data_IF_488459348410
#
_entry.id   IF_488459348410
#
_cell.length_a   1.000
_cell.length_b   1.000
_cell.length_c   1.000
_cell.angle_alpha   90.00
_cell.angle_beta   90.00
_cell.angle_gamma   90.00
#
_symmetry.space_group_name_H-M   'P 1'
#
loop_
_entity.id
_entity.type
_entity.pdbx_description
1 polymer ?
#
# COMPACT_ATOMS: atom_id res chain seq x y z
N UNK A 1 2.48 7.52 -26.72
CA UNK A 1 2.67 7.52 -25.52
C UNK A 1 1.28 7.39 -24.60
N UNK A 2 0.18 7.92 -24.75
CA UNK A 2 -0.65 7.79 -23.70
C UNK A 2 -1.68 6.64 -24.00
N UNK A 3 -1.69 5.68 -24.52
CA UNK A 3 -2.96 4.72 -24.68
C UNK A 3 -2.16 3.47 -23.51
N UNK A 4 -0.65 3.14 -24.07
CA UNK A 4 -0.41 2.01 -23.39
C UNK A 4 -0.09 2.22 -21.58
N UNK A 5 -0.51 3.19 -21.07
CA UNK A 5 -0.15 3.60 -19.54
C UNK A 5 -1.65 3.44 -18.91
N UNK A 6 -2.59 3.81 -19.38
CA UNK A 6 -4.29 3.29 -19.31
C UNK A 6 -4.66 2.07 -19.15
N UNK A 7 -3.77 1.47 -20.33
CA UNK A 7 -4.39 -0.41 -20.51
C UNK A 7 -3.83 -1.08 -19.57
N UNK A 8 -2.54 -0.43 -18.61
CA UNK A 8 -2.11 -1.43 -17.70
C UNK A 8 -3.06 -1.52 -16.78
N UNK A 9 -3.29 0.25 -16.20
CA UNK A 9 -3.71 0.29 -15.01
C UNK A 9 -5.60 -0.55 -14.86
N UNK A 10 -5.64 -0.68 -15.95
CA UNK A 10 -7.32 -1.26 -16.19
C UNK A 10 -7.38 -2.72 -16.09
N UNK A 11 -5.94 -3.61 -16.20
CA UNK A 11 -5.40 -4.92 -16.41
C UNK A 11 -5.02 -5.65 -15.04
N UNK A 12 -4.01 -4.40 -14.05
CA UNK A 12 -4.29 -5.07 -12.81
C UNK A 12 -4.92 -4.54 -11.71
N UNK A 13 -5.16 -5.98 -10.82
CA UNK A 13 -5.62 -6.66 -9.77
C UNK A 13 -4.73 -6.30 -8.25
N UNK A 14 -5.46 -5.64 -7.65
CA UNK A 14 -4.61 -6.06 -6.30
C UNK A 14 -5.94 -6.98 -5.22
N UNK A 15 -4.59 -7.95 -4.58
CA UNK A 15 -5.03 -8.68 -3.78
C UNK A 15 -4.40 -8.84 -2.35
N UNK A 16 -5.16 -9.32 -1.24
CA UNK A 16 -4.09 -9.41 -0.31
C UNK A 16 -3.99 -11.05 0.20
N UNK A 17 -2.24 -10.83 -0.11
CA UNK A 17 -1.65 -12.18 0.56
C UNK A 17 -1.57 -12.00 2.13
N UNK A 18 -2.73 -12.54 2.68
CA UNK A 18 -2.53 -12.48 4.43
C UNK A 18 -1.39 -13.08 4.52
N UNK A 19 -0.94 -14.81 4.44
CA UNK A 19 0.19 -15.41 5.31
C UNK A 19 1.42 -14.19 4.69
N UNK A 20 1.41 -13.56 3.48
CA UNK A 20 3.19 -12.87 3.58
C UNK A 20 2.83 -11.41 3.96
N UNK A 21 1.52 -11.11 4.47
CA UNK A 21 1.39 -9.94 4.93
C UNK A 21 1.57 -9.01 4.14
N UNK A 22 0.88 -8.51 2.99
CA UNK A 22 1.25 -7.88 2.27
C UNK A 22 -0.16 -7.93 0.78
N UNK A 23 0.09 -6.82 0.45
CA UNK A 23 -0.94 -6.81 -0.44
C UNK A 23 -0.26 -6.31 -2.02
N UNK A 24 -0.31 -7.34 -2.73
CA UNK A 24 0.43 -7.12 -3.69
C UNK A 24 -0.59 -6.93 -5.12
N UNK A 25 -0.19 -6.27 -5.95
CA UNK A 25 -0.38 -6.06 -7.72
C UNK A 25 -0.16 -6.39 -9.01
N UNK A 26 -1.13 -7.22 -9.42
CA UNK A 26 -1.04 -8.43 -10.13
C UNK A 26 -0.97 -7.94 -11.49
N UNK A 27 -0.46 -8.01 -12.72
CA UNK A 27 -0.55 -7.57 -13.94
C UNK A 27 -0.63 -9.15 -14.43
N UNK A 28 -1.57 -9.71 -15.62
CA UNK A 28 -1.83 -10.58 -16.48
C UNK A 28 -1.16 -11.87 -15.51
N UNK A 29 -1.72 -11.91 -13.89
CA UNK A 29 -1.40 -13.06 -13.24
C UNK A 29 -0.43 -13.28 -12.87
N UNK A 30 1.27 -12.30 -13.26
CA UNK A 30 2.28 -11.93 -12.50
C UNK A 30 2.73 -11.02 -11.32
N UNK A 31 2.68 -11.39 -10.17
CA UNK A 31 2.94 -9.91 -9.28
C UNK A 31 4.10 -9.04 -9.32
N UNK A 32 3.37 -7.55 -9.74
CA UNK A 32 4.49 -6.36 -10.75
C UNK A 32 4.87 -5.30 -9.03
N UNK A 33 4.26 -5.62 -7.98
CA UNK A 33 4.70 -4.87 -7.00
C UNK A 33 3.78 -5.17 -6.19
N UNK A 34 4.56 -4.57 -4.32
CA UNK A 34 3.50 -4.90 -3.54
C UNK A 34 3.85 -3.88 -2.11
N UNK A 35 2.92 -4.04 -1.22
CA UNK A 35 2.52 -3.22 0.06
C UNK A 35 3.14 -4.32 0.95
N UNK A 36 3.91 -4.78 2.11
CA UNK A 36 3.95 -5.33 3.59
C UNK A 36 3.43 -4.30 4.36
N UNK A 37 3.10 -5.28 5.15
CA UNK A 37 1.89 -4.77 6.17
C UNK A 37 2.48 -5.83 7.86
N UNK A 38 2.27 -4.85 8.74
CA UNK A 38 2.31 -5.90 10.15
C UNK A 38 0.89 -5.02 11.13
N UNK A 39 0.69 -6.07 11.20
CA UNK A 39 -0.61 -5.70 12.74
C UNK A 39 -0.28 -5.65 13.98
N UNK A 40 -0.66 -4.66 14.54
CA UNK A 40 -0.14 -4.41 16.10
C UNK A 40 -1.93 -3.68 16.73
N UNK A 41 -2.15 -4.88 17.23
CA UNK A 41 -4.09 -4.68 17.46
C UNK A 41 -4.71 -3.68 16.65
N UNK A 42 -5.13 -2.80 16.61
CA UNK A 42 -5.82 -2.08 15.63
C UNK A 42 -5.54 -1.48 14.42
N UNK A 43 -4.05 -1.31 14.52
CA UNK A 43 -3.08 -0.61 13.57
C UNK A 43 -2.54 -1.80 12.25
N UNK A 44 -2.84 -1.03 11.18
CA UNK A 44 -1.97 -2.11 10.19
C UNK A 44 -0.74 -1.14 9.84
N UNK A 45 0.75 -1.68 10.15
CA UNK A 45 1.50 -0.59 9.87
C UNK A 45 2.11 -0.64 8.32
N UNK A 46 2.40 0.10 7.51
CA UNK A 46 2.70 -0.30 6.14
C UNK A 46 3.97 0.21 5.96
N UNK A 47 5.22 -0.88 6.18
CA UNK A 47 6.17 -0.45 6.32
C UNK A 47 7.62 -0.62 4.80
N UNK A 48 6.85 -1.35 4.20
CA UNK A 48 7.74 -1.49 2.49
C UNK A 48 6.81 -1.43 1.34
N UNK A 49 7.02 -0.81 0.37
CA UNK A 49 6.04 -1.04 -0.97
C UNK A 49 7.25 -0.92 -1.81
N UNK A 50 7.01 -1.40 -2.89
CA UNK A 50 7.97 -1.89 -4.18
C UNK A 50 7.08 -1.94 -5.36
N UNK A 51 7.05 -1.32 -6.47
CA UNK A 51 6.97 -1.56 -7.80
C UNK A 51 7.77 -2.29 -8.56
N UNK A 52 7.66 -3.18 -9.41
CA UNK A 52 8.85 -3.47 -10.79
C UNK A 52 8.99 -2.31 -11.09
N UNK A 53 10.37 -2.14 -12.15
CA UNK A 53 11.20 -1.05 -12.46
C UNK A 53 10.38 -0.44 -13.62
N UNK A 54 10.46 -1.79 -14.27
CA UNK A 54 9.64 -1.88 -16.00
C UNK A 54 7.58 -1.61 -15.94
N UNK A 55 7.65 -1.41 -14.20
CA UNK A 55 6.39 -0.44 -14.47
C UNK A 55 6.61 0.45 -13.98
N UNK A 56 7.58 1.36 -13.12
CA UNK A 56 7.66 2.72 -12.82
C UNK A 56 6.95 3.52 -13.59
N UNK A 57 6.36 4.63 -12.76
CA UNK A 57 6.06 6.14 -13.61
C UNK A 57 4.55 5.66 -14.20
N UNK A 58 3.87 4.45 -14.05
CA UNK A 58 2.37 4.21 -14.64
C UNK A 58 1.82 4.90 -13.72
N UNK A 59 2.17 5.51 -12.28
CA UNK A 59 1.22 5.58 -11.00
C UNK A 59 0.63 4.76 -10.62
N UNK A 60 1.09 3.15 -10.83
CA UNK A 60 0.44 2.05 -10.02
C UNK A 60 0.61 1.72 -8.50
N UNK A 61 1.80 2.24 -8.00
CA UNK A 61 1.82 2.36 -6.33
C UNK A 61 0.73 3.23 -5.96
N UNK A 62 0.04 4.10 -6.60
CA UNK A 62 -1.14 4.63 -6.39
C UNK A 62 -2.39 3.74 -6.03
N UNK A 63 -2.27 3.14 -7.29
CA UNK A 63 -3.33 1.67 -7.58
C UNK A 63 -3.56 0.84 -6.21
N UNK A 64 -2.29 0.41 -6.13
CA UNK A 64 -2.11 -0.38 -4.92
C UNK A 64 -2.34 -0.05 -3.27
N UNK A 65 -1.81 1.47 -3.59
CA UNK A 65 -1.75 1.78 -1.76
C UNK A 65 -3.19 2.15 -2.07
N UNK A 66 -4.06 2.74 -2.41
CA UNK A 66 -5.59 3.18 -2.55
C UNK A 66 -6.09 1.67 -1.75
N UNK A 67 -6.38 0.59 -2.89
CA UNK A 67 -6.51 -0.32 -2.49
C UNK A 67 -6.12 -1.07 -0.74
N UNK A 68 -5.35 -1.21 -1.11
CA UNK A 68 -4.79 -1.66 1.00
C UNK A 68 -5.55 -0.32 1.50
N UNK A 69 -5.21 0.50 1.80
CA UNK A 69 -6.14 2.02 2.56
C UNK A 69 -7.20 1.75 2.30
N UNK A 70 -7.85 1.59 1.72
CA UNK A 70 -9.62 1.25 1.62
C UNK A 70 -9.72 -0.05 2.15
N UNK A 71 -9.06 -1.16 2.29
CA UNK A 71 -9.43 -2.26 3.11
C UNK A 71 -9.18 -1.94 4.36
N UNK A 72 -7.91 -1.22 4.46
CA UNK A 72 -7.94 -1.02 6.09
C UNK A 72 -9.04 -0.39 6.64
N UNK A 73 -9.80 0.58 5.73
CA UNK A 73 -10.93 1.32 6.22
C UNK A 73 -12.22 0.40 6.12
N UNK A 74 -12.02 -0.17 5.43
CA UNK A 74 -13.65 -1.29 5.14
C UNK A 74 -13.22 -2.37 6.49
N UNK A 75 -11.93 -2.53 7.24
CA UNK A 75 -11.98 -3.16 8.42
C UNK A 75 -12.36 -2.82 9.47
N UNK A 76 -12.84 -1.44 9.90
CA UNK A 76 -12.35 -0.24 11.28
C UNK A 76 -11.40 -0.54 11.85
N UNK A 77 -10.07 -0.74 10.51
CA UNK A 77 -8.42 -0.53 11.02
C UNK A 77 -7.75 0.53 11.33
N UNK A 78 -6.66 1.00 11.89
CA UNK A 78 -6.03 2.03 11.65
C UNK A 78 -4.86 2.22 10.56
N UNK A 79 -4.10 3.18 9.97
CA UNK A 79 -3.45 3.24 8.75
C UNK A 79 -1.95 3.94 9.96
N UNK A 80 -0.74 2.83 10.10
CA UNK A 80 0.41 3.53 10.25
C UNK A 80 1.30 3.67 9.00
N UNK A 81 1.80 4.89 8.66
CA UNK A 81 2.34 4.83 7.59
C UNK A 81 4.24 5.38 7.94
N UNK A 82 4.78 4.23 7.81
CA UNK A 82 6.31 4.18 7.90
C UNK A 82 7.23 3.91 6.95
N UNK A 83 6.38 3.14 5.48
CA UNK A 83 6.75 3.21 4.32
C UNK A 83 6.39 4.90 4.03
N UNK A 84 7.81 5.52 3.41
CA UNK A 84 7.99 7.05 2.86
C UNK A 84 6.99 7.26 1.73
N UNK A 85 6.87 6.13 1.10
CA UNK A 85 5.40 6.15 -0.42
C UNK A 85 4.72 6.41 -0.20
N UNK A 86 3.81 5.43 1.16
CA UNK A 86 2.38 5.53 1.71
C UNK A 86 2.23 7.14 2.53
N UNK A 87 3.16 7.49 3.36
CA UNK A 87 3.56 8.59 3.93
C UNK A 87 3.12 9.97 2.88
N UNK A 88 3.94 9.79 1.86
CA UNK A 88 3.69 11.00 0.78
C UNK A 88 2.28 10.99 0.21
N UNK A 89 1.38 9.57 -0.03
CA UNK A 89 0.52 9.49 -0.43
C UNK A 89 -0.56 9.95 0.54
N UNK A 90 -0.36 9.42 1.70
CA UNK A 90 -1.57 9.66 2.70
C UNK A 90 -1.39 11.94 2.41
N UNK A 91 0.10 12.59 2.09
CA UNK A 91 0.01 14.00 2.48
C UNK A 91 -1.03 14.43 1.19
N UNK A 92 -1.40 13.49 -0.12
CA UNK A 92 -1.98 14.09 -0.86
C UNK A 92 -3.89 13.56 -0.88
N UNK A 93 -4.12 12.74 0.33
CA UNK A 93 -5.16 12.08 0.20
C UNK A 93 -5.75 12.25 1.25
N UNK A 94 -6.82 13.53 1.43
CA UNK A 94 -6.97 14.18 3.10
C UNK A 94 -8.27 12.64 3.67
N UNK A 95 -8.79 12.42 2.63
CA UNK A 95 -9.86 10.89 3.15
C UNK A 95 -9.17 9.95 3.79
N UNK A 96 -8.18 9.93 4.11
CA UNK A 96 -7.69 8.82 5.12
C UNK A 96 -7.38 9.27 6.61
N UNK A 97 -7.29 10.87 6.43
CA UNK A 97 -6.71 11.43 7.82
C UNK A 97 -7.30 10.91 9.50
N UNK A 98 -8.65 10.30 9.00
CA UNK A 98 -9.62 10.15 9.81
C UNK A 98 -8.92 9.02 11.18
N UNK A 99 -8.28 8.37 10.18
CA UNK A 99 -7.91 6.61 10.10
C UNK A 99 -6.44 6.75 9.95
N UNK A 100 -5.87 7.64 10.27
CA UNK A 100 -4.09 7.24 10.05
C UNK A 100 -3.58 7.76 11.47
N UNK A 101 -3.03 6.87 11.68
CA UNK A 101 -1.98 7.22 13.10
C UNK A 101 -0.18 7.65 13.09
N UNK A 102 -0.09 8.53 13.69
CA UNK A 102 1.58 8.91 13.80
C UNK A 102 2.43 7.76 13.81
N UNK A 103 3.52 7.69 13.18
CA UNK A 103 4.62 7.01 13.06
C UNK A 103 5.50 7.19 14.46
N UNK A 104 5.30 5.95 15.97
CA UNK A 104 6.15 6.05 16.99
C UNK A 104 7.44 5.64 16.86
N UNK A 105 8.74 5.55 17.71
CA UNK A 105 9.46 4.66 17.84
C UNK A 105 8.84 3.23 18.70
N UNK A 106 7.80 3.51 19.43
CA UNK A 106 7.04 1.94 19.47
C UNK A 106 6.99 1.25 18.60
N UNK A 107 6.44 1.64 17.13
CA UNK A 107 6.33 1.53 16.20
C UNK A 107 7.49 1.01 15.72
N UNK A 108 8.39 1.68 15.19
CA UNK A 108 9.55 1.26 14.60
C UNK A 108 10.57 0.10 15.50
N UNK A 109 10.58 0.06 16.87
CA UNK A 109 10.78 -0.57 17.47
C UNK A 109 10.09 -2.20 17.09
N UNK A 110 8.41 -2.08 17.23
CA UNK A 110 8.05 -3.37 16.90
C UNK A 110 8.44 -3.52 15.62
N UNK A 111 8.56 -3.39 14.46
CA UNK A 111 9.20 -3.26 13.12
C UNK A 111 10.50 -4.18 12.80
N UNK A 112 11.35 -3.98 13.78
CA UNK A 112 12.71 -4.41 14.29
C UNK A 112 12.88 -6.39 14.81
N UNK A 113 11.81 -6.58 15.20
CA UNK A 113 11.45 -7.63 15.78
C UNK A 113 11.09 -8.76 15.32
#
# INVERSE_FOLDING_TARGET
MSNEQHDIRDRVVVSEDTDGRRYTLVLDGHVIGFTEFRDRGEQRIFFHTEIDDAYAGHGLSSVLVTAALDDVRARGRRIVPVCPLVAKFLTKHDAYQDITDAVTPDILAYLRN
#
